data_IF_647994684267
#
_entry.id   IF_647994684267
#
_cell.length_a   1.000
_cell.length_b   1.000
_cell.length_c   1.000
_cell.angle_alpha   90.00
_cell.angle_beta   90.00
_cell.angle_gamma   90.00
#
_symmetry.space_group_name_H-M   'P 1'
#
loop_
_entity.id
_entity.type
_entity.pdbx_description
1 polymer ?
#
# COMPACT_ATOMS: atom_id res chain seq x y z
N UNK A 1 40.44 -40.62 -29.57
CA UNK A 1 40.63 -39.73 -28.10
C UNK A 1 39.31 -38.27 -28.29
N UNK A 2 38.36 -38.67 -28.68
CA UNK A 2 37.43 -37.59 -29.08
C UNK A 2 36.01 -38.20 -28.49
N UNK A 3 35.81 -39.29 -27.72
CA UNK A 3 33.92 -39.48 -27.42
C UNK A 3 34.22 -39.51 -26.18
N UNK A 4 35.18 -38.94 -25.18
CA UNK A 4 34.93 -38.91 -23.47
C UNK A 4 34.90 -37.26 -23.68
N UNK A 5 35.19 -36.51 -24.52
CA UNK A 5 34.30 -34.64 -24.41
C UNK A 5 33.12 -34.66 -24.19
N UNK A 6 32.53 -34.98 -25.52
CA UNK A 6 30.82 -34.83 -25.18
C UNK A 6 30.05 -35.37 -24.12
N UNK A 7 30.47 -35.91 -23.98
CA UNK A 7 29.37 -36.56 -22.18
C UNK A 7 29.59 -35.89 -20.76
N UNK A 8 30.95 -34.83 -21.28
CA UNK A 8 31.47 -34.52 -19.81
C UNK A 8 30.71 -33.19 -19.85
N UNK A 9 30.50 -32.59 -21.05
CA UNK A 9 30.18 -31.26 -21.33
C UNK A 9 28.63 -31.46 -21.23
N UNK A 10 27.95 -32.56 -21.59
CA UNK A 10 26.48 -32.65 -21.56
C UNK A 10 26.17 -32.91 -20.31
N UNK A 11 26.83 -34.01 -19.28
CA UNK A 11 26.38 -34.05 -18.41
C UNK A 11 27.16 -33.10 -17.07
N UNK A 12 27.65 -32.22 -16.99
CA UNK A 12 27.72 -30.64 -16.82
C UNK A 12 26.73 -29.61 -16.89
N UNK A 13 26.30 -29.48 -17.98
CA UNK A 13 25.21 -28.46 -18.56
C UNK A 13 23.68 -29.26 -17.70
N UNK A 14 23.63 -30.92 -17.66
CA UNK A 14 22.02 -31.38 -16.78
C UNK A 14 22.88 -31.08 -15.32
N UNK A 15 23.81 -30.70 -14.60
CA UNK A 15 24.13 -30.55 -13.26
C UNK A 15 23.69 -29.42 -12.98
N UNK A 16 24.70 -28.43 -14.25
CA UNK A 16 24.03 -26.93 -13.70
C UNK A 16 22.14 -26.72 -13.99
N UNK A 17 21.64 -26.90 -15.31
CA UNK A 17 20.64 -27.17 -14.92
C UNK A 17 19.32 -27.79 -13.97
N UNK A 18 20.01 -28.72 -13.29
CA UNK A 18 19.41 -29.36 -12.09
C UNK A 18 19.15 -28.53 -11.33
N UNK A 19 20.79 -28.32 -10.66
CA UNK A 19 21.24 -26.99 -9.32
C UNK A 19 20.31 -25.47 -9.77
N UNK A 20 20.74 -25.07 -10.82
CA UNK A 20 19.56 -24.07 -11.28
C UNK A 20 17.93 -23.99 -10.45
N UNK A 21 17.51 -25.54 -11.26
CA UNK A 21 15.81 -25.45 -10.50
C UNK A 21 15.72 -25.93 -9.24
N UNK A 22 16.84 -26.63 -8.95
CA UNK A 22 17.01 -26.99 -7.59
C UNK A 22 16.98 -26.37 -6.41
N UNK A 23 18.09 -24.99 -7.01
CA UNK A 23 17.90 -23.82 -6.09
C UNK A 23 17.00 -22.37 -6.37
N UNK A 24 15.77 -22.99 -7.16
CA UNK A 24 14.95 -22.33 -7.97
C UNK A 24 13.87 -22.83 -7.29
N UNK A 25 13.80 -23.88 -7.06
CA UNK A 25 12.52 -24.45 -6.15
C UNK A 25 12.97 -24.76 -4.73
N UNK A 26 14.16 -24.45 -4.21
CA UNK A 26 14.22 -23.90 -2.62
C UNK A 26 13.55 -22.30 -2.61
N UNK A 27 14.16 -21.42 -3.71
CA UNK A 27 14.08 -20.37 -3.74
C UNK A 27 11.94 -20.11 -3.42
N UNK A 28 11.33 -20.89 -3.99
CA UNK A 28 9.99 -20.87 -4.50
C UNK A 28 9.13 -21.70 -3.02
N UNK A 29 9.80 -22.96 -2.49
CA UNK A 29 9.81 -23.51 -1.67
C UNK A 29 9.84 -22.86 -0.09
N UNK A 30 10.83 -21.92 0.27
CA UNK A 30 10.58 -21.26 1.13
C UNK A 30 10.33 -20.02 1.91
N UNK A 31 8.99 -20.18 0.47
CA UNK A 31 7.91 -18.53 1.15
C UNK A 31 6.54 -19.00 1.58
N UNK A 32 6.64 -20.17 2.46
CA UNK A 32 6.38 -20.77 3.50
C UNK A 32 6.49 -19.98 4.75
N UNK A 33 5.73 -18.66 4.75
CA UNK A 33 5.99 -17.52 6.25
C UNK A 33 5.62 -18.79 7.52
N UNK A 34 6.57 -19.33 7.92
CA UNK A 34 6.64 -19.84 9.56
C UNK A 34 7.48 -18.42 10.34
N UNK A 35 6.14 -17.61 10.30
CA UNK A 35 6.28 -16.43 11.56
C UNK A 35 6.70 -16.93 13.05
N UNK A 36 7.31 -16.84 13.35
CA UNK A 36 8.03 -17.12 14.76
C UNK A 36 7.32 -16.40 15.61
N UNK A 37 6.09 -16.66 16.08
CA UNK A 37 5.21 -15.33 16.94
C UNK A 37 5.92 -15.81 18.50
N UNK A 38 6.92 -14.77 18.32
CA UNK A 38 7.39 -14.63 19.76
C UNK A 38 6.18 -13.72 20.58
N UNK A 39 5.32 -14.14 22.12
CA UNK A 39 4.72 -13.45 22.67
C UNK A 39 5.30 -11.92 23.01
N UNK A 40 4.84 -10.90 22.03
CA UNK A 40 5.17 -9.40 22.22
C UNK A 40 4.76 -9.35 23.74
N UNK A 41 5.35 -9.64 24.62
CA UNK A 41 4.64 -8.50 25.89
C UNK A 41 4.02 -7.27 25.88
N UNK A 42 2.79 -7.14 26.36
CA UNK A 42 2.24 -5.68 26.46
C UNK A 42 3.17 -4.54 27.01
N UNK A 43 3.30 -3.71 26.50
CA UNK A 43 3.81 -2.51 27.05
C UNK A 43 4.07 -2.37 27.82
N UNK A 44 4.50 -2.59 29.03
CA UNK A 44 4.67 -1.70 30.10
C UNK A 44 4.18 -0.13 30.26
N UNK A 45 2.90 0.15 31.16
CA UNK A 45 2.08 1.21 31.38
C UNK A 45 3.56 1.80 31.97
N UNK A 46 4.28 3.13 31.47
CA UNK A 46 4.78 3.95 32.45
C UNK A 46 3.97 5.06 33.26
N UNK A 47 3.46 4.44 34.27
CA UNK A 47 2.85 5.50 34.99
C UNK A 47 3.45 6.80 35.62
N UNK A 48 3.06 7.98 35.09
CA UNK A 48 3.55 8.91 35.46
C UNK A 48 2.98 9.16 36.87
N UNK A 49 4.04 9.55 37.45
CA UNK A 49 3.94 10.07 38.99
C UNK A 49 2.75 11.43 39.04
N UNK A 50 2.16 10.58 40.17
CA UNK A 50 0.78 11.80 40.42
C UNK A 50 1.59 13.09 40.99
N UNK A 51 1.50 13.98 41.08
CA UNK A 51 2.11 15.63 41.47
C UNK A 51 0.97 16.06 42.64
N UNK A 52 0.74 16.49 43.49
CA UNK A 52 -0.11 16.85 44.37
C UNK A 52 -0.54 18.22 44.65
N UNK A 53 -0.99 18.74 44.48
CA UNK A 53 -1.30 20.49 44.29
C UNK A 53 -0.73 20.96 46.01
N UNK A 54 0.28 21.98 45.44
CA UNK A 54 0.48 23.26 46.51
C UNK A 54 0.23 24.37 45.89
N UNK A 55 -0.55 25.49 46.58
CA UNK A 55 0.22 26.58 46.79
C UNK A 55 -0.58 27.69 45.78
N UNK A 56 -1.69 28.57 46.41
CA UNK A 56 -2.78 29.37 46.15
C UNK A 56 -1.55 31.00 46.06
N UNK A 57 -1.43 31.59 44.98
CA UNK A 57 -1.10 32.83 45.00
C UNK A 57 -2.61 33.47 44.01
N UNK A 58 -3.03 34.71 44.72
CA UNK A 58 -4.27 35.60 44.14
C UNK A 58 -3.43 36.69 43.05
N UNK A 59 -3.88 37.02 42.42
CA UNK A 59 -4.02 38.54 41.86
C UNK A 59 -5.58 39.24 41.18
N UNK A 60 -5.72 40.48 41.81
CA UNK A 60 -6.79 40.67 41.92
C UNK A 60 -7.53 41.41 40.83
N UNK A 61 -9.41 41.22 41.05
CA UNK A 61 -10.04 41.66 40.45
C UNK A 61 -10.89 42.83 41.00
N UNK A 62 -10.32 44.01 40.02
CA UNK A 62 -11.22 45.15 40.34
C UNK A 62 -12.64 45.58 38.95
N UNK A 63 -13.50 45.47 40.11
CA UNK A 63 -14.89 45.61 39.49
C UNK A 63 -15.41 46.64 38.43
N UNK A 64 -15.46 46.57 37.16
CA UNK A 64 -17.38 47.52 37.13
C UNK A 64 -18.38 46.88 37.10
N UNK A 65 -19.53 47.65 37.46
CA UNK A 65 -21.31 46.94 37.47
C UNK A 65 -21.54 47.00 36.42
N UNK A 66 -23.11 46.19 36.05
CA UNK A 66 -24.10 46.73 35.15
C UNK A 66 -25.11 48.47 35.20
N UNK A 67 -25.70 48.33 33.55
CA UNK A 67 -27.29 48.74 33.24
C UNK A 67 -26.92 49.01 32.25
N UNK A 68 -28.21 49.05 31.19
CA UNK A 68 -29.25 48.52 30.92
C UNK A 68 -29.86 49.00 29.62
N UNK A 69 -31.05 48.05 29.20
CA UNK A 69 -31.55 48.02 27.90
C UNK A 69 -32.08 49.18 27.79
N UNK A 70 -32.71 49.63 26.52
CA UNK A 70 -33.58 50.49 25.80
C UNK A 70 -33.47 50.38 24.14
N UNK A 71 -34.74 50.39 23.57
CA UNK A 71 -35.06 49.92 22.63
C UNK A 71 -35.04 51.25 21.55
N UNK A 72 -35.56 51.19 20.43
CA UNK A 72 -35.20 51.77 19.13
C UNK A 72 -36.29 52.97 18.71
N UNK A 73 -36.34 54.43 17.84
CA UNK A 73 -37.39 54.11 16.92
C UNK A 73 -37.30 54.09 15.98
N UNK A 74 -37.75 53.22 14.50
CA UNK A 74 -38.81 53.75 13.45
C UNK A 74 -38.44 54.90 12.13
N UNK A 75 -38.32 54.22 11.34
CA UNK A 75 -38.51 55.01 9.89
C UNK A 75 -39.78 55.74 9.70
N UNK A 76 -39.13 56.94 8.14
CA UNK A 76 -40.67 56.70 7.40
C UNK A 76 -39.87 56.77 5.75
N UNK A 77 -40.92 56.46 5.02
CA UNK A 77 -40.74 56.03 3.73
C UNK A 77 -40.58 56.70 2.42
N UNK A 78 -40.59 56.38 1.38
CA UNK A 78 -40.83 56.77 -0.02
C UNK A 78 -40.15 57.96 -0.53
N UNK A 79 -39.47 57.08 -2.24
CA UNK A 79 -39.70 57.85 -3.62
C UNK A 79 -38.98 56.99 -4.33
N UNK A 80 -38.99 56.50 -5.43
CA UNK A 80 -38.50 56.45 -6.82
C UNK A 80 -39.02 57.97 -7.46
N UNK A 81 -38.57 58.11 -8.72
CA UNK A 81 -38.67 57.56 -9.98
C UNK A 81 -37.74 57.76 -10.89
N UNK A 82 -37.22 56.95 -12.23
CA UNK A 82 -37.35 57.04 -13.68
C UNK A 82 -36.00 57.21 -13.68
N UNK A 83 -35.67 56.24 -15.27
CA UNK A 83 -34.93 56.59 -16.42
C UNK A 83 -35.04 57.30 -17.11
N UNK A 84 -34.38 57.73 -18.20
CA UNK A 84 -33.69 57.30 -19.73
C UNK A 84 -32.43 58.36 -19.84
N UNK A 85 -31.36 57.47 -20.20
CA UNK A 85 -30.18 57.73 -21.42
C UNK A 85 -29.79 58.81 -22.09
N UNK A 86 -28.67 59.23 -23.37
CA UNK A 86 -27.71 58.60 -22.70
C UNK A 86 -26.48 59.80 -22.96
N UNK A 87 -25.04 59.31 -22.91
CA UNK A 87 -24.22 60.48 -23.63
C UNK A 87 -22.71 59.49 -23.48
N UNK A 88 -22.22 59.28 -24.43
CA UNK A 88 -20.33 58.88 -24.25
C UNK A 88 -19.91 60.37 -24.21
N UNK A 89 -18.68 60.17 -23.73
CA UNK A 89 -16.83 60.92 -24.74
C UNK A 89 -16.09 60.29 -23.31
N UNK A 90 -15.48 59.68 -23.97
CA UNK A 90 -13.62 59.95 -23.47
C UNK A 90 -12.90 59.34 -22.30
N UNK A 91 -12.18 58.34 -22.46
CA UNK A 91 -10.99 58.16 -22.03
C UNK A 91 -10.31 59.33 -21.24
N UNK A 92 -9.49 58.95 -20.08
CA UNK A 92 -8.27 58.84 -19.84
C UNK A 92 -8.12 57.34 -18.95
N UNK A 93 -6.86 57.25 -19.58
CA UNK A 93 -6.44 55.88 -18.99
C UNK A 93 -5.49 55.56 -17.28
N UNK A 94 -5.88 55.15 -16.61
CA UNK A 94 -4.95 54.85 -15.12
C UNK A 94 -4.60 53.39 -15.57
N UNK A 95 -3.07 53.49 -15.87
CA UNK A 95 -2.00 52.57 -15.72
C UNK A 95 -2.66 51.37 -15.55
N UNK A 96 -2.03 50.52 -16.07
CA UNK A 96 -2.53 48.99 -16.31
C UNK A 96 -1.03 48.86 -15.01
N UNK A 97 -1.55 48.15 -13.75
CA UNK A 97 -0.60 47.62 -13.06
C UNK A 97 -1.38 45.94 -11.87
N UNK A 98 -1.60 45.09 -13.31
CA UNK A 98 -2.69 44.31 -13.40
C UNK A 98 -1.06 42.87 -13.67
N UNK A 99 -0.19 42.70 -13.01
CA UNK A 99 0.43 42.05 -12.51
C UNK A 99 -0.48 40.56 -12.22
N UNK A 100 -0.93 39.94 -12.86
CA UNK A 100 -1.67 38.33 -12.69
C UNK A 100 -0.85 37.93 -11.16
N UNK A 101 -0.24 38.34 -10.15
CA UNK A 101 0.45 37.04 -9.23
C UNK A 101 -0.67 36.12 -9.08
N UNK A 102 -0.41 34.91 -10.27
CA UNK A 102 -0.70 34.01 -9.68
C UNK A 102 -0.30 33.48 -8.72
N UNK A 103 -0.72 33.64 -7.27
CA UNK A 103 -0.09 33.43 -6.54
C UNK A 103 0.16 31.61 -6.54
N UNK A 104 1.65 31.51 -6.43
CA UNK A 104 1.93 30.26 -6.57
C UNK A 104 1.19 29.16 -5.23
N UNK A 105 0.70 28.49 -5.32
CA UNK A 105 -0.33 27.42 -4.44
C UNK A 105 0.83 26.94 -3.39
N UNK A 106 2.37 26.57 -3.80
CA UNK A 106 3.54 25.96 -3.30
C UNK A 106 2.75 24.32 -3.73
N UNK A 107 2.01 23.65 -4.48
CA UNK A 107 1.29 22.65 -4.28
C UNK A 107 2.20 21.59 -5.84
N UNK A 108 2.33 20.30 -5.34
CA UNK A 108 3.18 19.39 -6.12
C UNK A 108 3.42 18.20 -5.99
N UNK A 109 3.40 17.25 -7.20
CA UNK A 109 3.83 16.23 -7.39
C UNK A 109 4.98 15.78 -6.81
N UNK A 110 5.07 14.86 -6.03
CA UNK A 110 6.83 14.32 -6.23
C UNK A 110 6.73 12.81 -6.03
N UNK A 111 8.08 12.44 -6.90
CA UNK A 111 8.01 11.00 -7.55
C UNK A 111 9.99 10.72 -7.06
N UNK A 112 10.04 9.59 -6.78
CA UNK A 112 11.44 8.93 -6.44
C UNK A 112 11.83 8.08 -7.50
N UNK A 113 13.25 8.48 -7.50
CA UNK A 113 13.69 6.79 -8.58
C UNK A 113 14.97 6.51 -8.22
N UNK A 114 15.13 5.30 -7.85
CA UNK A 114 16.92 4.77 -6.97
C UNK A 114 17.40 3.96 -8.69
N UNK A 115 16.67 3.54 -9.60
CA UNK A 115 17.61 2.96 -10.80
C UNK A 115 16.68 3.53 -11.80
N UNK A 116 17.13 3.41 -13.04
CA UNK A 116 16.53 3.82 -14.73
C UNK A 116 14.84 2.91 -14.70
N UNK A 117 14.49 1.88 -13.97
CA UNK A 117 13.21 1.02 -13.91
C UNK A 117 12.51 1.70 -13.27
N UNK A 118 12.68 2.11 -11.90
CA UNK A 118 11.77 3.04 -11.52
C UNK A 118 11.79 4.99 -12.00
N UNK A 119 12.62 5.17 -12.81
CA UNK A 119 12.73 5.75 -13.64
C UNK A 119 11.74 6.21 -14.66
N UNK A 120 11.52 5.25 -15.22
CA UNK A 120 11.03 5.02 -16.37
C UNK A 120 9.29 4.76 -15.66
N UNK A 121 9.26 4.05 -14.58
CA UNK A 121 8.04 4.28 -14.17
C UNK A 121 7.33 5.49 -13.72
N UNK A 122 8.18 6.00 -12.75
CA UNK A 122 8.06 7.49 -13.08
C UNK A 122 7.59 8.59 -13.87
N UNK A 123 8.77 8.37 -14.91
CA UNK A 123 7.94 9.27 -16.59
C UNK A 123 6.73 8.60 -17.10
N UNK A 124 6.46 7.42 -17.12
CA UNK A 124 5.12 6.82 -17.54
C UNK A 124 4.16 7.56 -16.56
N UNK A 125 4.02 7.85 -14.92
CA UNK A 125 2.70 8.43 -14.61
C UNK A 125 3.16 9.67 -14.58
N UNK A 126 4.26 10.43 -14.76
CA UNK A 126 4.25 11.62 -15.00
C UNK A 126 3.46 12.57 -16.47
N UNK A 127 4.49 11.69 -17.38
CA UNK A 127 3.55 11.70 -18.80
C UNK A 127 1.99 11.75 -18.82
N UNK A 128 1.31 10.41 -17.78
CA UNK A 128 0.46 10.63 -17.73
C UNK A 128 -0.51 11.70 -17.06
N UNK A 129 -0.18 11.90 -15.92
CA UNK A 129 -0.16 13.56 -15.09
C UNK A 129 -0.31 14.43 -16.57
N UNK A 130 0.69 14.89 -17.26
CA UNK A 130 0.53 16.32 -18.08
C UNK A 130 -0.71 16.16 -19.29
N UNK A 131 -0.21 14.53 -19.76
CA UNK A 131 -0.88 14.76 -21.11
C UNK A 131 -2.56 13.72 -21.30
N UNK A 132 -2.98 12.99 -20.15
CA UNK A 132 -3.91 12.07 -19.71
C UNK A 132 -4.98 13.02 -18.96
N UNK A 133 -4.18 12.93 -17.44
CA UNK A 133 -4.57 13.55 -16.71
C UNK A 133 -4.88 14.75 -16.50
N UNK A 134 -4.49 15.68 -17.15
CA UNK A 134 -4.29 17.46 -17.52
C UNK A 134 -4.17 17.80 -15.69
N UNK A 135 -2.82 17.74 -15.40
CA UNK A 135 -2.45 18.26 -14.06
C UNK A 135 -1.50 19.40 -14.11
N UNK A 136 -2.28 20.98 -13.29
CA UNK A 136 -1.78 21.89 -13.44
C UNK A 136 -0.57 22.29 -12.31
N UNK A 137 0.06 21.42 -11.60
CA UNK A 137 0.42 21.13 -10.84
C UNK A 137 2.19 21.18 -11.14
N UNK A 138 3.27 21.51 -10.43
CA UNK A 138 4.28 21.06 -11.05
C UNK A 138 4.41 20.06 -10.57
N UNK A 139 5.67 19.22 -11.03
CA UNK A 139 6.01 17.81 -10.51
C UNK A 139 7.77 18.42 -10.13
N UNK A 140 8.06 17.05 -9.06
CA UNK A 140 9.30 17.32 -8.49
C UNK A 140 9.66 15.62 -8.95
N UNK A 141 11.20 15.32 -8.80
CA UNK A 141 11.70 13.74 -8.53
C UNK A 141 12.81 14.48 -7.29
N UNK A 142 12.68 13.02 -7.09
CA UNK A 142 13.90 12.67 -5.82
C UNK A 142 14.54 11.39 -6.37
N UNK A 143 15.96 11.52 -6.94
CA UNK A 143 16.68 10.82 -7.43
C UNK A 143 17.91 10.50 -6.69
N UNK A 144 18.21 8.82 -6.96
CA UNK A 144 19.73 8.60 -6.37
C UNK A 144 20.33 9.07 -7.55
N UNK A 145 22.10 8.57 -7.05
CA UNK A 145 23.00 8.29 -8.17
C UNK A 145 23.24 7.23 -9.23
N UNK A 146 22.26 6.41 -9.03
CA UNK A 146 22.54 5.24 -9.93
C UNK A 146 20.81 5.23 -11.07
N UNK A 147 20.25 6.46 -11.30
CA UNK A 147 19.43 7.09 -12.04
C UNK A 147 20.59 7.69 -13.17
N UNK A 148 20.39 7.04 -14.67
CA UNK A 148 21.44 7.27 -15.41
C UNK A 148 21.19 8.79 -16.50
N UNK A 149 21.96 9.86 -17.23
CA UNK A 149 21.57 10.74 -17.83
C UNK A 149 20.74 10.85 -18.43
N UNK A 150 20.74 9.63 -19.18
CA UNK A 150 19.10 9.59 -20.51
C UNK A 150 18.11 9.98 -19.63
N UNK A 151 17.90 9.22 -18.75
CA UNK A 151 16.48 9.71 -17.72
C UNK A 151 16.77 11.00 -16.82
N UNK A 152 17.37 11.90 -16.36
CA UNK A 152 17.54 13.40 -16.13
C UNK A 152 17.50 13.67 -16.96
N UNK A 153 17.68 13.72 -18.17
CA UNK A 153 17.81 14.40 -19.84
C UNK A 153 16.27 14.36 -20.15
N UNK A 154 15.22 13.18 -19.73
CA UNK A 154 14.11 13.32 -19.81
C UNK A 154 13.02 13.73 -18.89
N UNK A 155 13.06 13.94 -17.71
CA UNK A 155 13.00 14.25 -16.57
C UNK A 155 12.38 15.73 -17.11
N UNK A 156 13.81 16.48 -17.27
CA UNK A 156 14.22 17.89 -17.65
C UNK A 156 13.39 18.53 -19.29
N UNK A 157 13.42 17.72 -19.84
CA UNK A 157 11.99 17.90 -21.28
C UNK A 157 11.22 18.03 -20.90
N UNK A 158 10.74 17.41 -19.91
CA UNK A 158 9.00 17.51 -19.54
C UNK A 158 8.98 18.63 -18.03
N UNK A 159 9.91 19.37 -18.15
CA UNK A 159 9.90 20.68 -17.07
C UNK A 159 9.84 19.83 -16.14
N UNK A 160 9.81 18.67 -15.35
CA UNK A 160 9.63 18.19 -13.59
C UNK A 160 11.10 18.87 -13.22
N UNK A 161 11.25 18.93 -11.68
CA UNK A 161 12.25 19.37 -11.00
C UNK A 161 12.90 18.26 -10.57
N UNK A 162 14.18 18.09 -10.58
CA UNK A 162 15.30 16.99 -10.16
C UNK A 162 15.83 17.49 -9.42
N UNK A 163 15.71 16.44 -8.29
CA UNK A 163 16.78 16.78 -6.75
C UNK A 163 17.46 15.66 -7.05
N UNK A 164 18.83 15.43 -7.15
CA UNK A 164 19.62 14.94 -6.86
C UNK A 164 19.96 13.89 -5.32
N UNK A 165 20.07 13.00 -4.73
CA UNK A 165 20.04 12.96 -2.92
C UNK A 165 20.39 11.62 -2.86
N UNK A 166 21.26 11.58 -1.54
CA UNK A 166 22.06 10.12 -1.38
C UNK A 166 20.69 9.58 -0.66
N UNK A 167 20.02 7.99 -1.25
CA UNK A 167 19.63 7.75 0.33
C UNK A 167 20.22 7.53 1.51
N UNK A 168 19.66 7.97 2.73
CA UNK A 168 19.45 6.90 3.67
C UNK A 168 20.01 5.94 4.16
N UNK A 169 21.51 5.60 4.83
CA UNK A 169 21.68 4.27 5.13
C UNK A 169 20.87 3.26 5.78
N UNK A 170 20.28 2.28 5.62
CA UNK A 170 19.96 1.25 6.78
C UNK A 170 21.02 0.78 8.01
N UNK A 171 20.70 0.59 8.74
CA UNK A 171 21.80 0.26 9.89
C UNK A 171 21.17 -1.68 9.48
N UNK A 172 21.74 -2.33 8.77
CA UNK A 172 21.90 -3.94 8.63
C UNK A 172 23.08 -4.44 8.74
N UNK A 173 23.12 -6.03 9.32
CA UNK A 173 23.90 -6.78 9.31
C UNK A 173 23.69 -8.11 8.34
N UNK A 174 22.58 -7.74 7.29
CA UNK A 174 22.39 -8.98 6.57
C UNK A 174 22.44 -7.81 4.93
N UNK A 175 22.89 -8.91 3.90
CA UNK A 175 22.73 -8.74 2.40
C UNK A 175 21.38 -8.18 1.81
N UNK A 176 20.79 -8.13 2.18
CA UNK A 176 19.64 -7.54 1.55
C UNK A 176 19.16 -6.04 1.69
N UNK A 177 20.28 -5.22 0.70
CA UNK A 177 19.93 -3.86 0.62
C UNK A 177 18.93 -3.50 -0.23
N UNK A 178 17.91 -4.41 -0.70
CA UNK A 178 16.72 -4.63 -1.62
C UNK A 178 15.86 -3.06 -1.07
N UNK A 179 15.31 -3.30 0.11
CA UNK A 179 14.85 -1.85 0.78
C UNK A 179 15.55 -0.66 1.48
N UNK A 180 16.64 -1.02 0.62
CA UNK A 180 17.67 0.80 1.68
C UNK A 180 16.80 2.04 0.72
N UNK A 181 16.95 1.58 -0.78
CA UNK A 181 16.76 2.04 -1.93
C UNK A 181 14.86 2.70 -1.63
N UNK A 182 14.54 2.13 -0.76
CA UNK A 182 12.83 2.99 -0.08
C UNK A 182 13.13 3.76 0.53
N UNK A 183 14.15 3.85 1.69
CA UNK A 183 14.06 4.95 2.69
C UNK A 183 14.36 6.68 1.53
N UNK A 184 14.92 6.37 0.24
CA UNK A 184 14.66 7.92 -0.64
C UNK A 184 13.79 8.42 -0.49
N UNK A 185 12.26 8.01 -0.53
CA UNK A 185 10.99 8.27 -0.83
C UNK A 185 10.83 8.97 0.75
N UNK A 186 11.59 8.53 2.12
CA UNK A 186 11.35 9.36 2.90
C UNK A 186 11.95 11.24 3.06
N UNK A 187 12.84 11.30 1.83
CA UNK A 187 13.29 12.54 1.71
C UNK A 187 11.85 13.75 1.33
N UNK A 188 11.50 12.91 0.82
CA UNK A 188 9.93 13.74 -0.03
C UNK A 188 9.24 14.51 1.16
N UNK A 189 9.97 14.21 2.81
CA UNK A 189 9.51 15.30 3.60
C UNK A 189 10.39 16.70 3.94
N UNK A 190 11.61 16.77 3.36
CA UNK A 190 12.53 17.89 2.93
C UNK A 190 12.25 18.77 1.95
N UNK A 191 11.28 18.27 0.82
CA UNK A 191 11.34 18.63 -0.09
C UNK A 191 11.50 20.23 -0.39
N UNK A 192 10.23 21.06 1.07
CA UNK A 192 10.85 22.08 1.14
C UNK A 192 11.98 23.14 1.35
N UNK A 193 13.17 22.38 1.80
CA UNK A 193 14.02 22.85 1.91
C UNK A 193 14.80 22.94 0.71
N UNK A 194 14.78 22.12 -0.08
CA UNK A 194 15.13 21.82 -1.80
C UNK A 194 14.18 22.66 -2.45
N UNK A 195 13.25 22.66 -2.44
CA UNK A 195 12.02 23.81 -3.15
C UNK A 195 11.25 24.76 -2.28
N UNK A 196 11.87 26.08 -1.98
CA UNK A 196 11.31 26.71 -0.90
C UNK A 196 9.89 27.30 -0.59
N UNK A 197 9.24 27.25 -2.09
CA UNK A 197 8.05 27.57 -2.04
C UNK A 197 7.01 26.36 -2.26
N UNK A 198 7.62 25.23 -1.94
CA UNK A 198 6.43 24.19 -1.65
C UNK A 198 6.41 24.13 -0.39
N UNK A 199 4.70 23.73 -0.36
CA UNK A 199 4.08 23.93 1.13
C UNK A 199 3.35 22.68 1.33
N UNK A 200 3.02 21.90 0.29
CA UNK A 200 1.67 20.45 0.04
C UNK A 200 2.77 19.94 -0.73
N UNK A 201 2.85 18.70 -0.80
CA UNK A 201 3.64 17.91 -2.07
C UNK A 201 2.42 16.20 -1.94
N UNK A 202 1.80 15.45 -3.36
CA UNK A 202 1.58 14.20 -3.52
C UNK A 202 2.97 13.64 -3.69
N UNK A 203 3.66 12.79 -2.38
CA UNK A 203 4.16 12.39 -2.74
C UNK A 203 4.16 10.25 -3.12
N UNK A 204 4.31 9.29 -4.65
CA UNK A 204 3.61 8.49 -4.95
C UNK A 204 5.17 7.73 -5.24
N UNK A 205 4.72 6.26 -5.08
CA UNK A 205 6.03 5.11 -5.49
C UNK A 205 5.87 5.40 -7.09
N UNK A 206 6.72 5.23 -7.30
CA UNK A 206 7.30 5.16 -9.31
C UNK A 206 6.16 3.56 -9.71
N UNK A 207 6.42 2.30 -9.10
CA UNK A 207 5.44 1.44 -9.36
C UNK A 207 3.97 1.09 -9.37
N UNK A 208 3.61 2.31 -9.73
CA UNK A 208 2.12 2.61 -9.20
C UNK A 208 1.37 2.97 -10.89
N UNK A 209 0.50 2.73 -10.73
CA UNK A 209 -0.53 3.39 -12.39
C UNK A 209 -1.37 4.38 -11.90
N UNK A 210 -1.68 5.61 -12.36
CA UNK A 210 -2.31 6.64 -11.61
C UNK A 210 -3.67 6.93 -12.86
N UNK A 211 -4.63 6.25 -12.63
CA UNK A 211 -5.88 6.53 -13.18
C UNK A 211 -6.86 8.15 -13.55
N UNK A 212 -6.53 8.59 -12.30
CA UNK A 212 -7.91 10.02 -12.12
C UNK A 212 -6.70 11.34 -11.59
N UNK A 213 -7.12 12.61 -12.24
CA UNK A 213 -6.71 13.31 -11.78
C UNK A 213 -6.55 13.36 -10.30
N UNK A 214 -5.45 13.94 -9.18
CA UNK A 214 -5.14 14.07 -7.85
C UNK A 214 -5.09 15.96 -7.75
N UNK A 215 -5.37 16.59 -8.52
CA UNK A 215 -5.26 18.06 -8.10
C UNK A 215 -6.00 18.54 -7.04
N UNK A 216 -7.42 18.03 -6.92
CA UNK A 216 -8.41 18.29 -6.32
C UNK A 216 -7.92 17.73 -4.76
N UNK A 217 -7.10 17.04 -4.27
CA UNK A 217 -6.90 16.82 -2.83
C UNK A 217 -5.62 18.04 -2.25
N UNK A 218 -5.05 18.38 -3.14
CA UNK A 218 -4.53 19.41 -2.54
C UNK A 218 -5.43 21.08 -2.19
N UNK A 219 -6.57 21.06 -2.20
CA UNK A 219 -7.27 21.84 -2.04
C UNK A 219 -9.07 21.59 -0.91
N UNK A 220 -8.99 20.03 -1.11
CA UNK A 220 -10.21 19.78 -0.60
C UNK A 220 -10.35 19.29 0.36
N UNK A 221 -8.79 18.18 0.54
CA UNK A 221 -8.48 17.62 1.99
C UNK A 221 -8.15 19.20 3.27
N UNK A 222 -8.74 18.61 4.08
CA UNK A 222 -8.04 19.58 5.43
C UNK A 222 -6.42 19.83 5.21
N UNK A 223 -5.79 20.78 5.85
CA UNK A 223 -4.16 20.49 6.12
C UNK A 223 -4.20 20.08 7.35
N UNK A 224 -3.91 18.60 7.04
CA UNK A 224 -3.17 18.11 8.01
C UNK A 224 -1.80 18.13 8.04
N UNK A 225 -0.73 16.86 8.85
CA UNK A 225 0.51 16.86 8.50
C UNK A 225 0.80 15.91 7.49
N UNK A 226 -0.44 14.89 7.19
CA UNK A 226 0.04 13.32 6.45
C UNK A 226 -1.95 13.09 6.19
N UNK A 227 -1.71 13.01 4.80
CA UNK A 227 -2.89 11.92 4.53
C UNK A 227 -2.00 11.22 3.57
N UNK A 228 -2.56 9.70 3.79
CA UNK A 228 -2.21 8.69 3.20
C UNK A 228 -3.49 7.58 3.38
N UNK A 229 -3.66 6.87 2.09
CA UNK A 229 -4.35 5.92 2.30
C UNK A 229 -4.12 4.59 3.24
N UNK A 230 -5.04 3.88 3.51
CA UNK A 230 -4.86 2.19 4.07
C UNK A 230 -4.66 1.57 3.47
N UNK A 231 -3.21 0.67 4.19
CA UNK A 231 -2.92 -0.80 3.15
C UNK A 231 -4.49 -1.40 3.93
N UNK A 232 -5.41 -2.00 2.91
CA UNK A 232 -6.37 -2.29 3.74
C UNK A 232 -6.11 -4.17 3.61
N UNK A 233 -4.95 -4.19 3.29
CA UNK A 233 -4.20 -5.92 3.10
C UNK A 233 -3.88 -6.31 3.91
N UNK A 234 -3.55 -5.13 5.32
CA UNK A 234 -2.36 -5.67 6.20
C UNK A 234 -3.55 -5.43 7.44
N UNK A 235 -3.81 -3.77 7.66
CA UNK A 235 -4.41 -3.70 8.84
C UNK A 235 -5.68 -2.91 8.72
N UNK A 236 -6.44 -2.21 10.01
CA UNK A 236 -7.46 -1.72 9.93
C UNK A 236 -6.46 -0.01 10.13
N UNK A 237 -6.05 0.23 10.87
CA UNK A 237 -5.29 1.27 11.78
C UNK A 237 -3.91 1.36 10.84
N UNK A 238 -3.60 0.78 10.00
CA UNK A 238 -2.20 0.87 8.99
C UNK A 238 -2.71 1.19 7.93
N UNK A 239 -1.14 2.56 7.85
CA UNK A 239 -1.33 3.70 6.38
C UNK A 239 -0.07 2.85 5.29
N UNK A 240 -0.41 3.36 4.04
CA UNK A 240 0.02 2.39 2.93
C UNK A 240 1.28 3.73 2.30
N UNK A 241 2.47 3.93 2.30
CA UNK A 241 3.33 4.98 2.47
C UNK A 241 3.21 4.76 0.88
N UNK A 242 2.82 4.14 -0.26
CA UNK A 242 2.88 4.36 -1.32
C UNK A 242 2.72 5.92 -1.85
N UNK A 243 1.58 6.20 -0.99
CA UNK A 243 0.94 7.49 -1.40
C UNK A 243 0.91 8.55 -0.19
N UNK A 244 1.11 9.43 0.05
CA UNK A 244 1.71 10.23 0.96
C UNK A 244 1.30 11.48 0.27
N UNK A 245 0.24 12.38 0.87
CA UNK A 245 -0.09 14.06 0.68
C UNK A 245 0.43 14.79 2.28
N UNK A 246 1.52 15.30 1.55
CA UNK A 246 2.19 15.68 3.31
C UNK A 246 2.33 17.12 3.13
N UNK A 247 2.05 17.82 4.04
CA UNK A 247 2.09 19.58 4.06
C UNK A 247 3.96 19.49 5.50
N UNK A 248 4.59 20.22 4.36
CA UNK A 248 5.85 20.33 4.99
C UNK A 248 5.69 21.07 5.64
N UNK A 249 6.77 20.88 6.70
CA UNK A 249 7.37 21.76 7.61
C UNK A 249 8.39 21.09 8.15
N UNK A 250 9.34 22.23 8.54
CA UNK A 250 10.63 21.89 9.57
C UNK A 250 10.38 21.07 10.49
N UNK A 251 9.37 21.03 11.24
CA UNK A 251 9.20 20.07 12.86
C UNK A 251 9.04 18.67 11.92
N UNK A 252 8.15 18.62 10.56
CA UNK A 252 8.10 17.08 10.25
C UNK A 252 9.65 16.44 9.91
N UNK A 253 9.88 17.28 9.33
CA UNK A 253 11.21 17.16 8.20
C UNK A 253 12.13 16.58 9.75
N UNK A 254 12.35 17.26 10.98
CA UNK A 254 13.22 16.89 11.82
C UNK A 254 12.78 15.23 12.61
N UNK A 255 10.94 15.29 12.87
CA UNK A 255 10.66 14.02 13.18
C UNK A 255 11.49 12.48 12.23
N UNK A 256 10.98 13.07 11.05
CA UNK A 256 11.59 12.00 10.09
C UNK A 256 13.18 11.83 10.05
N UNK A 257 14.28 12.69 9.87
CA UNK A 257 14.90 12.86 10.03
C UNK A 257 15.76 12.09 11.24
N UNK A 258 15.20 12.16 12.58
CA UNK A 258 15.37 11.32 13.83
C UNK A 258 15.51 10.00 13.74
N UNK A 259 13.96 9.78 13.05
CA UNK A 259 13.82 8.15 13.19
C UNK A 259 15.05 7.68 11.73
N UNK A 260 14.83 8.25 10.91
CA UNK A 260 16.38 7.70 9.91
C UNK A 260 17.55 8.02 10.73
N UNK A 261 17.61 8.11 11.42
CA UNK A 261 19.00 8.53 12.08
C UNK A 261 18.82 6.97 13.22
N UNK A 262 17.97 6.88 13.98
CA UNK A 262 17.50 5.62 14.80
C UNK A 262 16.69 4.39 13.79
N UNK A 263 17.06 4.43 12.54
CA UNK A 263 16.58 3.58 12.57
C UNK A 263 17.16 2.11 12.63
N UNK A 264 16.01 1.03 13.04
CA UNK A 264 16.05 -0.70 13.66
C UNK A 264 16.84 -1.08 12.42
N UNK A 265 16.88 -2.06 12.28
CA UNK A 265 16.76 -3.35 11.50
C UNK A 265 15.60 -3.57 11.02
N UNK A 266 15.74 -4.48 9.88
CA UNK A 266 14.13 -4.76 9.13
C UNK A 266 12.89 -3.50 9.30
N UNK A 267 13.19 -2.20 9.70
CA UNK A 267 11.94 -0.92 9.51
C UNK A 267 12.45 -0.21 8.10
N UNK A 268 11.34 -0.36 7.18
CA UNK A 268 10.98 0.40 6.24
C UNK A 268 10.68 1.41 6.42
N UNK A 269 10.42 1.35 4.64
CA UNK A 269 9.77 3.85 4.82
C UNK A 269 8.24 3.22 5.69
N UNK A 270 7.07 2.23 5.15
CA UNK A 270 5.90 2.09 5.42
C UNK A 270 6.14 1.68 6.92
N UNK A 271 6.53 1.16 8.12
CA UNK A 271 6.82 0.80 9.29
C UNK A 271 7.22 2.16 9.90
N UNK A 272 8.10 2.74 9.38
CA UNK A 272 8.85 4.05 9.66
C UNK A 272 8.00 5.26 10.08
N UNK A 273 6.91 5.25 8.39
CA UNK A 273 5.86 6.20 8.43
C UNK A 273 4.66 6.35 9.11
N UNK A 274 4.07 4.88 9.35
CA UNK A 274 3.26 3.87 10.33
C UNK A 274 3.47 4.25 12.17
N UNK A 275 4.66 4.25 12.28
CA UNK A 275 5.57 4.50 13.76
C UNK A 275 5.43 5.96 13.76
N UNK A 276 5.40 6.69 13.41
CA UNK A 276 5.83 8.37 13.31
C UNK A 276 4.87 9.52 13.26
N UNK A 277 3.58 8.63 12.67
CA UNK A 277 2.44 9.33 12.15
C UNK A 277 1.06 8.87 11.88
N UNK A 278 1.35 7.37 11.88
CA UNK A 278 0.00 6.68 12.20
C UNK A 278 -1.23 6.70 12.68
N UNK A 279 -0.95 7.23 14.38
CA UNK A 279 -2.00 7.42 15.19
C UNK A 279 -2.90 9.13 14.64
N UNK A 280 -2.09 10.30 13.96
CA UNK A 280 -2.15 11.11 13.37
C UNK A 280 -2.30 11.63 12.37
N UNK A 281 -2.91 10.44 11.18
CA UNK A 281 -2.64 10.81 9.86
C UNK A 281 -4.36 10.41 9.43
N UNK A 282 -4.41 11.42 8.17
CA UNK A 282 -5.84 11.20 7.54
C UNK A 282 -5.86 10.27 7.26
N UNK A 283 -6.47 9.35 7.24
CA UNK A 283 -6.59 8.05 6.55
C UNK A 283 -7.24 8.03 5.48
N UNK A 284 -7.06 8.10 4.34
CA UNK A 284 -7.73 7.85 2.91
C UNK A 284 -8.12 6.48 2.70
N UNK A 285 -9.41 6.42 1.79
CA UNK A 285 -10.10 5.61 1.16
C UNK A 285 -8.97 4.48 0.37
N UNK A 286 -9.18 3.06 0.28
CA UNK A 286 -8.38 2.29 -0.77
C UNK A 286 -8.11 2.36 -2.42
N UNK A 287 -9.15 3.33 -2.93
CA UNK A 287 -9.49 3.85 -4.23
C UNK A 287 -8.12 4.39 -4.61
N UNK A 288 -7.42 5.33 -3.86
CA UNK A 288 -5.92 6.42 -3.78
C UNK A 288 -4.61 4.91 -3.67
N UNK A 289 -5.08 3.92 -3.32
CA UNK A 289 -3.99 2.40 -3.41
C UNK A 289 -4.41 0.97 -4.09
N UNK A 290 -4.94 1.31 -5.30
CA UNK A 290 -5.83 -0.26 -5.22
C UNK A 290 -4.99 -1.65 -5.73
N UNK A 291 -4.85 -2.38 -5.03
CA UNK A 291 -3.82 -3.76 -5.80
C UNK A 291 -4.10 -4.00 -6.56
N UNK A 292 -3.18 -4.28 -7.99
CA UNK A 292 -3.85 -4.83 -9.28
C UNK A 292 -3.94 -6.60 -8.54
N UNK A 293 -3.43 -7.04 -7.46
CA UNK A 293 -4.15 -8.46 -7.37
C UNK A 293 -5.73 -8.68 -6.87
N UNK A 294 -6.05 -7.96 -7.13
CA UNK A 294 -7.71 -8.18 -7.08
C UNK A 294 -7.90 -9.00 -8.68
N UNK A 295 -7.75 -7.97 -9.50
CA UNK A 295 -7.82 -8.86 -10.85
C UNK A 295 -7.36 -9.77 -11.15
N UNK A 296 -6.12 -10.31 -10.51
CA UNK A 296 -5.25 -11.84 -10.14
C UNK A 296 -6.36 -12.96 -9.65
N UNK A 297 -6.93 -12.26 -8.49
CA UNK A 297 -7.64 -13.44 -7.57
C UNK A 297 -8.90 -13.25 -7.18
N UNK A 298 -9.23 -12.30 -8.20
CA UNK A 298 -11.20 -12.67 -8.58
C UNK A 298 -11.80 -11.87 -7.48
N UNK A 299 -11.21 -11.32 -6.72
CA UNK A 299 -11.85 -10.44 -5.60
C UNK A 299 -12.39 -9.07 -5.04
N UNK A 300 -12.73 -8.61 -4.25
CA UNK A 300 -13.13 -6.97 -4.52
C UNK A 300 -13.06 -6.44 -3.01
N UNK A 301 -11.85 -5.39 -3.15
CA UNK A 301 -11.58 -4.68 -1.55
C UNK A 301 -12.78 -4.10 -1.06
N UNK A 302 -12.86 -4.57 0.59
CA UNK A 302 -14.00 -4.21 1.44
C UNK A 302 -14.04 -2.26 1.29
N UNK A 303 -13.29 -1.63 0.58
CA UNK A 303 -13.47 -0.06 0.70
C UNK A 303 -14.62 0.20 -0.86
N UNK A 304 -15.01 -1.56 -1.90
CA UNK A 304 -15.64 -0.89 -2.82
C UNK A 304 -16.50 -1.48 -2.61
N UNK A 305 -17.83 -0.88 -3.30
CA UNK A 305 -19.31 -1.30 -2.59
C UNK A 305 -19.64 -1.54 -4.32
N UNK A 306 -20.34 -2.51 -4.23
CA UNK A 306 -20.94 -3.55 -5.66
C UNK A 306 -22.09 -2.49 -6.04
N UNK A 307 -22.55 -2.89 -7.32
CA UNK A 307 -23.67 -2.05 -7.73
C UNK A 307 -24.76 -3.34 -7.95
N UNK A 308 -24.14 -4.47 -8.60
CA UNK A 308 -24.90 -5.66 -8.22
C UNK A 308 -25.25 -6.36 -7.24
N UNK A 309 -26.58 -6.34 -6.52
CA UNK A 309 -26.98 -7.47 -5.52
C UNK A 309 -25.99 -8.42 -5.76
N UNK A 310 -25.07 -8.63 -5.50
CA UNK A 310 -24.13 -9.84 -5.33
C UNK A 310 -24.18 -10.22 -4.06
N UNK A 311 -25.23 -11.55 -3.91
CA UNK A 311 -25.46 -11.99 -2.73
C UNK A 311 -24.14 -11.77 -1.46
N UNK A 312 -23.73 -11.17 -0.94
CA UNK A 312 -22.91 -10.72 0.17
C UNK A 312 -22.35 -11.91 0.55
N UNK A 313 -22.64 -12.70 0.89
CA UNK A 313 -22.40 -14.76 1.58
C UNK A 313 -21.69 -15.02 0.20
N UNK A 314 -21.65 -14.78 -1.08
CA UNK A 314 -21.22 -15.58 -2.32
C UNK A 314 -19.67 -14.65 -2.57
N UNK A 315 -19.76 -12.94 -2.04
CA UNK A 315 -18.41 -12.51 -1.72
C UNK A 315 -17.66 -12.81 -1.09
N UNK A 316 -17.69 -12.99 0.20
CA UNK A 316 -17.22 -13.44 1.16
C UNK A 316 -16.68 -14.69 0.90
N UNK A 317 -17.67 -15.96 0.54
CA UNK A 317 -17.02 -16.82 -0.12
C UNK A 317 -16.28 -16.91 -0.85
N UNK A 318 -16.01 -16.13 -1.99
CA UNK A 318 -14.69 -16.44 -2.99
C UNK A 318 -13.90 -15.62 -2.77
N UNK A 319 -14.01 -14.04 -1.75
CA UNK A 319 -12.87 -13.83 -1.12
C UNK A 319 -12.34 -14.65 -0.11
N UNK A 320 -13.08 -15.47 0.46
CA UNK A 320 -12.14 -16.56 1.30
C UNK A 320 -11.56 -17.81 0.63
N UNK A 321 -11.80 -18.06 -0.44
CA UNK A 321 -11.26 -18.97 -1.17
C UNK A 321 -10.20 -18.49 -2.42
N UNK A 322 -10.27 -17.25 -2.45
CA UNK A 322 -9.13 -16.14 -2.88
C UNK A 322 -7.84 -16.59 -1.82
N UNK A 323 -6.60 -17.04 -3.05
CA UNK A 323 -5.28 -17.21 -2.06
C UNK A 323 -5.25 -16.41 -0.77
N UNK A 324 -5.53 -14.82 -0.93
CA UNK A 324 -5.20 -13.73 0.01
C UNK A 324 -6.40 -13.64 0.98
N UNK A 325 -7.46 -14.76 1.46
CA UNK A 325 -8.35 -13.96 1.61
C UNK A 325 -8.53 -14.77 3.84
N UNK A 326 -7.52 -14.91 4.30
CA UNK A 326 -7.24 -15.40 5.71
C UNK A 326 -7.23 -14.11 6.32
N UNK A 327 -8.25 -13.02 6.34
CA UNK A 327 -7.74 -11.17 6.93
C UNK A 327 -8.80 -10.81 7.07
N UNK A 328 -9.81 -11.37 8.20
CA UNK A 328 -11.08 -10.26 8.07
C UNK A 328 -12.18 -10.46 8.12
N UNK A 329 -12.55 -11.23 9.33
CA UNK A 329 -14.31 -11.68 9.22
C UNK A 329 -14.73 -11.71 10.46
N UNK A 330 -15.02 -10.44 10.87
CA UNK A 330 -16.15 -10.57 12.30
C UNK A 330 -16.95 -11.59 11.80
N UNK A 331 -17.33 -12.77 13.00
CA UNK A 331 -18.24 -13.56 13.61
C UNK A 331 -18.18 -13.31 15.35
N UNK A 332 -18.97 -12.52 15.63
CA UNK A 332 -19.22 -12.61 17.05
C UNK A 332 -19.87 -13.24 17.83
N UNK A 333 -19.93 -13.27 19.08
CA UNK A 333 -20.72 -13.68 20.28
C UNK A 333 -20.71 -15.46 20.54
N UNK A 334 -19.68 -15.56 21.15
CA UNK A 334 -19.67 -16.56 22.49
C UNK A 334 -19.73 -15.78 23.99
N UNK A 335 -20.34 -15.75 24.98
CA UNK A 335 -20.20 -15.64 26.13
C UNK A 335 -19.20 -16.02 27.22
N UNK A 336 -17.95 -15.71 27.50
CA UNK A 336 -17.43 -16.10 28.60
C UNK A 336 -18.14 -15.59 30.31
N UNK A 337 -18.33 -16.16 30.39
CA UNK A 337 -18.85 -15.70 32.29
C UNK A 337 -17.28 -16.34 32.85
N UNK A 338 -16.57 -14.74 33.78
CA UNK A 338 -15.39 -15.02 34.71
C UNK A 338 -16.50 -16.06 35.59
N UNK A 339 -15.23 -16.41 36.43
CA UNK A 339 -15.16 -16.78 37.60
C UNK A 339 -13.59 -16.06 38.06
N UNK A 340 -13.42 -14.99 38.90
CA UNK A 340 -12.58 -14.27 39.38
C UNK A 340 -11.53 -15.27 40.83
N UNK A 341 -10.53 -14.86 41.72
CA UNK A 341 -9.46 -15.76 41.78
C UNK A 341 -9.25 -16.10 43.19
N UNK A 342 -8.67 -17.24 43.91
CA UNK A 342 -8.52 -18.29 45.26
C UNK A 342 -7.54 -19.21 44.87
N UNK A 343 -6.29 -19.67 45.07
CA UNK A 343 -5.28 -19.06 46.24
C UNK A 343 -4.78 -20.43 46.17
N UNK A 344 -3.49 -19.64 47.23
CA UNK A 344 -2.13 -20.82 47.11
C UNK A 344 -2.08 -22.20 47.82
N UNK A 345 -1.40 -23.14 47.04
CA UNK A 345 -0.42 -24.17 47.77
C UNK A 345 -0.94 -25.14 49.01
N UNK A 346 0.49 -26.04 49.69
CA UNK A 346 1.28 -26.95 48.37
C UNK A 346 1.24 -28.47 48.43
N UNK A 347 2.39 -29.11 48.11
CA UNK A 347 2.85 -29.93 47.75
C UNK A 347 2.76 -31.36 49.31
N UNK A 348 3.47 -32.44 48.98
CA UNK A 348 4.33 -33.10 49.52
C UNK A 348 3.96 -34.72 49.38
N UNK A 349 4.55 -36.03 49.42
CA UNK A 349 5.17 -36.41 48.44
C UNK A 349 5.16 -38.02 48.15
N UNK A 350 6.52 -38.41 47.13
CA UNK A 350 6.49 -40.08 46.63
C UNK A 350 7.55 -40.76 47.63
N UNK A 351 8.24 -41.62 47.87
CA UNK A 351 9.02 -42.94 48.32
C UNK A 351 9.50 -43.35 47.16
N UNK A 352 10.44 -43.97 46.98
CA UNK A 352 11.19 -45.05 46.38
C UNK A 352 11.19 -46.44 47.11
N UNK A 353 11.85 -47.48 47.11
CA UNK A 353 12.56 -48.05 46.15
C UNK A 353 12.33 -49.80 46.10
N UNK A 354 13.17 -50.49 45.35
CA UNK A 354 13.68 -52.04 45.37
C UNK A 354 12.46 -53.21 44.83
N UNK A 355 12.61 -53.91 44.44
CA UNK A 355 13.69 -55.01 43.60
C UNK A 355 13.12 -56.52 43.65
N UNK A 356 13.85 -56.51 41.86
CA UNK A 356 13.12 -58.02 41.63
C UNK A 356 13.71 -59.47 41.97
N UNK A 357 12.46 -60.61 42.25
CA UNK A 357 13.47 -61.46 41.21
C UNK A 357 12.41 -62.10 40.08
N UNK A 358 13.13 -62.81 39.11
CA UNK A 358 13.16 -63.70 38.08
C UNK A 358 11.50 -64.94 38.10
N UNK A 359 10.95 -65.55 36.79
CA UNK A 359 10.46 -66.40 36.61
C UNK A 359 9.35 -66.28 34.80
N UNK A 360 9.59 -67.17 34.50
CA UNK A 360 10.11 -67.34 32.80
C UNK A 360 8.35 -67.57 31.83
N UNK A 361 8.79 -67.02 30.60
CA UNK A 361 7.82 -66.40 29.44
C UNK A 361 7.78 -67.90 28.90
N UNK A 362 5.83 -68.39 28.62
CA UNK A 362 5.87 -69.41 27.50
C UNK A 362 5.17 -68.87 26.26
N UNK A 363 5.42 -69.81 25.31
CA UNK A 363 5.37 -69.49 24.02
C UNK A 363 4.52 -69.40 23.18
N UNK A 364 4.80 -68.30 21.77
CA UNK A 364 3.68 -67.88 21.38
C UNK A 364 3.04 -69.09 20.32
N UNK A 365 1.95 -69.04 20.24
CA UNK A 365 1.18 -70.01 19.11
C UNK A 365 0.78 -68.65 17.64
N UNK A 366 0.84 -69.68 16.51
CA UNK A 366 0.57 -69.24 15.31
C UNK A 366 -0.96 -68.19 15.01
N UNK A 367 -1.01 -67.39 14.30
CA UNK A 367 -2.23 -67.21 14.03
C UNK A 367 -3.09 -67.48 12.99
N UNK A 368 -4.42 -67.86 13.57
CA UNK A 368 -5.50 -68.83 12.45
C UNK A 368 -5.50 -67.74 11.05
N UNK A 369 -6.14 -68.13 10.18
CA UNK A 369 -6.61 -67.37 8.82
C UNK A 369 -7.85 -66.89 8.94
N UNK A 370 -7.71 -65.56 8.90
CA UNK A 370 -9.03 -64.90 8.50
C UNK A 370 -9.67 -64.98 6.72
N UNK A 371 -11.55 -64.78 7.36
CA UNK A 371 -11.75 -65.24 5.78
C UNK A 371 -12.17 -64.23 4.55
N UNK A 372 -11.59 -64.96 3.64
CA UNK A 372 -12.15 -63.93 2.17
C UNK A 372 -13.38 -63.98 2.70
N UNK A 373 -13.72 -62.50 2.10
CA UNK A 373 -15.35 -62.10 1.92
C UNK A 373 -15.58 -61.19 0.68
N UNK A 374 -16.20 -61.53 -0.30
CA UNK A 374 -16.19 -60.76 -1.59
C UNK A 374 -17.08 -59.85 -1.02
N UNK A 375 -16.47 -58.66 -1.12
CA UNK A 375 -17.72 -57.23 -1.38
C UNK A 375 -17.72 -56.69 -2.79
N UNK A 376 -19.00 -56.61 -3.21
CA UNK A 376 -19.09 -56.54 -4.79
C UNK A 376 -18.68 -54.86 -4.70
N UNK A 377 -18.27 -54.42 -6.01
CA UNK A 377 -17.52 -53.39 -6.60
C UNK A 377 -19.12 -52.22 -6.46
N UNK A 378 -18.73 -51.06 -5.57
CA UNK A 378 -20.09 -49.93 -5.64
C UNK A 378 -19.79 -49.84 -7.29
N UNK A 379 -20.95 -49.38 -7.55
CA UNK A 379 -21.40 -48.73 -8.92
C UNK A 379 -20.59 -47.29 -8.94
N UNK A 380 -19.86 -47.28 -10.03
CA UNK A 380 -19.55 -46.38 -10.67
C UNK A 380 -20.14 -44.78 -10.19
N UNK A 381 -19.84 -44.13 -9.94
CA UNK A 381 -20.39 -42.46 -9.28
C UNK A 381 -20.63 -41.84 -11.22
N UNK A 382 -21.08 -41.75 -11.80
CA UNK A 382 -20.95 -40.97 -12.89
C UNK A 382 -20.22 -40.36 -13.00
N UNK A 383 -18.87 -40.23 -13.49
CA UNK A 383 -17.74 -38.95 -13.27
C UNK A 383 -18.17 -37.99 -14.46
N UNK A 384 -18.70 -36.71 -13.10
CA UNK A 384 -19.37 -35.75 -13.66
C UNK A 384 -18.01 -34.97 -14.19
N UNK A 385 -18.25 -34.49 -16.15
CA UNK A 385 -16.81 -34.28 -16.86
C UNK A 385 -16.43 -33.04 -15.90
N UNK A 386 -15.38 -33.15 -15.37
CA UNK A 386 -14.82 -31.84 -15.01
C UNK A 386 -14.74 -30.50 -16.27
N UNK A 387 -15.77 -29.64 -16.16
CA UNK A 387 -15.61 -28.74 -16.92
C UNK A 387 -13.98 -28.30 -17.38
N UNK A 388 -13.88 -28.43 -18.68
CA UNK A 388 -12.56 -27.42 -19.12
C UNK A 388 -12.38 -26.39 -18.60
N UNK A 389 -11.66 -25.98 -18.28
CA UNK A 389 -11.06 -24.52 -17.25
C UNK A 389 -11.69 -23.54 -18.79
N UNK A 390 -12.29 -22.86 -18.05
CA UNK A 390 -12.79 -21.55 -18.35
C UNK A 390 -12.07 -20.55 -18.32
N UNK A 391 -11.37 -20.02 -19.60
CA UNK A 391 -10.40 -18.74 -19.48
C UNK A 391 -10.95 -17.84 -20.44
N UNK A 392 -11.10 -16.31 -19.38
CA UNK A 392 -11.05 -16.26 -17.96
C UNK A 392 -12.06 -17.05 -17.44
N UNK A 393 -11.24 -17.27 -16.13
CA UNK A 393 -12.32 -17.84 -15.22
C UNK A 393 -13.42 -17.56 -15.04
N UNK A 394 -13.96 -16.35 -15.23
CA UNK A 394 -15.32 -16.66 -15.48
C UNK A 394 -16.10 -15.47 -16.76
N UNK A 395 -16.99 -15.97 -17.54
CA UNK A 395 -17.51 -15.13 -18.49
C UNK A 395 -17.72 -13.47 -18.53
N UNK A 396 -17.96 -13.05 -19.62
CA UNK A 396 -17.33 -11.44 -19.69
C UNK A 396 -19.46 -10.50 -19.33
N UNK A 397 -20.65 -11.65 -18.93
CA UNK A 397 -21.54 -11.37 -18.75
C UNK A 397 -21.47 -11.89 -16.94
N UNK A 398 -20.38 -12.09 -16.20
CA UNK A 398 -20.72 -12.45 -15.19
C UNK A 398 -20.83 -11.69 -13.92
N UNK A 399 -21.65 -11.42 -13.32
CA UNK A 399 -21.86 -10.42 -12.25
C UNK A 399 -20.67 -9.79 -11.63
N UNK A 400 -19.60 -10.73 -11.26
CA UNK A 400 -18.15 -10.28 -10.70
C UNK A 400 -16.93 -9.80 -11.38
N UNK A 401 -17.44 -10.08 -12.99
CA UNK A 401 -16.50 -9.78 -14.18
C UNK A 401 -16.79 -8.20 -14.34
N UNK A 402 -18.29 -7.72 -14.48
CA UNK A 402 -18.65 -6.40 -14.08
C UNK A 402 -18.18 -5.47 -12.91
N UNK A 403 -18.54 -6.55 -11.80
CA UNK A 403 -18.02 -5.34 -11.02
C UNK A 403 -16.27 -5.03 -10.50
N UNK A 404 -15.84 -6.20 -11.10
CA UNK A 404 -13.89 -5.77 -11.64
C UNK A 404 -13.82 -4.85 -12.36
N UNK A 405 -14.82 -4.46 -13.58
CA UNK A 405 -14.40 -3.51 -14.43
C UNK A 405 -14.90 -2.21 -13.87
N UNK A 406 -15.78 -1.81 -12.74
CA UNK A 406 -16.44 -1.20 -12.32
C UNK A 406 -15.04 -0.32 -10.96
N UNK A 407 -14.46 -1.96 -10.33
CA UNK A 407 -13.73 -1.29 -9.56
C UNK A 407 -12.28 -0.37 -10.41
N UNK A 408 -11.93 -1.02 -11.72
CA UNK A 408 -10.96 -0.07 -12.37
C UNK A 408 -11.08 1.12 -12.58
N UNK A 409 -12.88 1.16 -13.13
CA UNK A 409 -12.81 2.60 -13.34
C UNK A 409 -13.07 3.86 -11.55
N UNK A 410 -13.61 2.92 -10.69
CA UNK A 410 -13.28 3.56 -9.21
C UNK A 410 -12.14 4.15 -8.81
N UNK A 411 -10.93 2.86 -9.28
CA UNK A 411 -9.74 2.88 -8.87
C UNK A 411 -8.91 4.56 -9.28
N UNK A 412 -8.12 5.29 -8.18
CA UNK A 412 -7.49 6.43 -8.68
C UNK A 412 -6.22 5.69 -8.65
N UNK A 413 -5.38 5.14 -8.27
CA UNK A 413 -4.19 4.65 -8.23
C UNK A 413 -4.40 3.07 -8.29
N UNK A 414 -3.24 2.04 -9.32
CA UNK A 414 -3.19 1.20 -9.71
C UNK A 414 -2.11 0.99 -8.56
N UNK A 415 -1.83 0.21 -7.80
CA UNK A 415 -0.20 -0.64 -7.18
C UNK A 415 0.06 -1.70 -7.78
N UNK A 416 1.26 -2.02 -8.45
CA UNK A 416 1.81 -2.98 -9.07
C UNK A 416 2.26 -4.66 -7.70
N UNK A 417 1.29 -5.53 -7.39
CA UNK A 417 1.24 -6.47 -6.20
C UNK A 417 1.87 -7.59 -6.96
N UNK A 418 0.30 -8.07 -7.80
CA UNK A 418 0.77 -8.95 -8.80
C UNK A 418 1.85 -9.45 -10.02
N UNK A 419 1.82 -10.27 -10.65
CA UNK A 419 2.66 -10.63 -11.37
C UNK A 419 3.79 -9.62 -11.59
N UNK A 420 4.70 -8.84 -10.27
CA UNK A 420 5.96 -8.11 -10.78
C UNK A 420 5.66 -7.07 -11.19
N UNK A 421 6.94 -5.91 -11.20
CA UNK A 421 6.64 -4.90 -11.52
C UNK A 421 6.78 -4.67 -13.06
N UNK A 422 5.75 -3.52 -13.12
CA UNK A 422 4.94 -3.58 -14.95
C UNK A 422 6.15 -3.39 -15.38
N UNK A 423 7.56 -3.16 -15.35
CA UNK A 423 8.93 -3.36 -16.68
C UNK A 423 9.38 -4.55 -17.06
N UNK A 424 8.97 -5.60 -15.87
CA UNK A 424 9.05 -6.92 -15.62
C UNK A 424 8.42 -7.95 -16.50
N UNK A 425 7.06 -7.94 -17.24
CA UNK A 425 6.31 -8.84 -18.05
C UNK A 425 5.75 -7.99 -18.43
N UNK A 426 5.93 -8.48 -19.62
CA UNK A 426 4.47 -7.63 -21.35
C UNK A 426 3.17 -8.68 -20.78
N UNK A 427 2.12 -7.73 -21.31
CA UNK A 427 0.69 -7.98 -21.32
C UNK A 427 0.36 -9.81 -21.41
N UNK A 428 1.35 -10.18 -22.52
CA UNK A 428 0.76 -11.41 -23.18
C UNK A 428 1.68 -12.71 -22.01
N UNK A 429 3.24 -12.14 -21.63
CA UNK A 429 3.40 -12.80 -20.10
C UNK A 429 2.54 -12.65 -19.06
N UNK A 430 1.58 -11.69 -18.92
CA UNK A 430 0.62 -11.91 -17.94
C UNK A 430 -0.02 -12.79 -18.07
N UNK A 431 -0.98 -12.94 -19.22
CA UNK A 431 -1.99 -13.69 -19.42
C UNK A 431 -1.53 -15.05 -19.87
N UNK A 432 -0.52 -14.88 -20.63
CA UNK A 432 0.00 -16.96 -20.21
C UNK A 432 0.23 -17.50 -19.01
N UNK A 433 0.91 -16.73 -17.96
CA UNK A 433 1.22 -16.74 -16.79
C UNK A 433 -0.26 -17.35 -15.74
N UNK A 434 -1.37 -16.31 -16.38
CA UNK A 434 -2.71 -16.23 -15.37
C UNK A 434 -3.52 -16.39 -16.47
N UNK A 435 -4.16 -17.56 -17.22
CA UNK A 435 -4.85 -17.34 -18.27
C UNK A 435 -6.27 -17.48 -17.79
N UNK A 436 -6.36 -17.72 -15.91
CA UNK A 436 -7.43 -17.32 -15.29
C UNK A 436 -7.95 -16.43 -14.61
N UNK A 437 -7.06 -15.12 -14.81
CA UNK A 437 -7.47 -13.67 -14.49
C UNK A 437 -8.52 -12.91 -15.07
N UNK A 438 -8.73 -12.01 -14.85
CA UNK A 438 -9.33 -10.88 -15.14
C UNK A 438 -8.91 -10.18 -15.98
N UNK A 439 -8.96 -10.13 -17.21
CA UNK A 439 -8.59 -9.50 -18.41
C UNK A 439 -8.06 -7.80 -18.64
N UNK A 440 -8.80 -7.42 -17.13
CA UNK A 440 -8.00 -6.41 -16.72
C UNK A 440 -6.75 -6.61 -15.91
N UNK A 441 -5.98 -7.34 -15.24
CA UNK A 441 -4.76 -7.45 -14.87
C UNK A 441 -3.77 -7.20 -16.48
N UNK A 442 -3.88 -7.57 -17.31
CA UNK A 442 -2.95 -7.59 -18.39
C UNK A 442 -3.20 -6.22 -18.95
N UNK A 443 -4.07 -5.88 -19.21
CA UNK A 443 -4.63 -4.78 -20.09
C UNK A 443 -4.07 -3.74 -18.83
N UNK A 444 -3.72 -3.76 -17.45
CA UNK A 444 -2.81 -2.39 -16.79
C UNK A 444 -1.63 -2.25 -17.48
N UNK A 445 -0.78 -3.70 -17.41
CA UNK A 445 0.57 -3.93 -17.69
C UNK A 445 0.73 -3.01 -19.21
N UNK A 446 -0.61 -3.55 -20.00
CA UNK A 446 -0.19 -3.34 -21.37
C UNK A 446 -0.05 -1.66 -21.16
N UNK A 447 -1.54 -1.01 -20.53
CA UNK A 447 -1.47 0.43 -20.78
C UNK A 447 -0.54 1.03 -19.95
N UNK A 448 0.19 0.42 -18.79
CA UNK A 448 1.89 0.69 -18.45
C UNK A 448 2.95 0.72 -19.79
N UNK A 449 2.83 -0.02 -20.43
CA UNK A 449 3.93 -0.50 -21.36
C UNK A 449 4.14 0.29 -22.75
N UNK A 450 2.95 0.36 -23.15
CA UNK A 450 2.20 1.38 -24.19
C UNK A 450 3.09 2.72 -24.21
N UNK A 451 3.13 3.30 -22.92
CA UNK A 451 3.12 4.81 -22.45
C UNK A 451 5.26 4.41 -22.51
N UNK A 452 5.76 3.56 -22.16
CA UNK A 452 6.61 3.59 -21.36
C UNK A 452 7.97 3.31 -22.91
N UNK A 453 7.07 2.65 -23.82
CA UNK A 453 7.87 2.68 -24.85
C UNK A 453 7.98 4.39 -25.38
N UNK A 454 7.14 5.01 -25.51
CA UNK A 454 7.11 5.99 -26.11
C UNK A 454 8.03 7.19 -24.98
N UNK A 455 8.13 7.11 -24.05
CA UNK A 455 9.03 8.35 -22.96
C UNK A 455 9.54 7.22 -22.05
N UNK A 456 10.65 6.22 -22.02
CA UNK A 456 11.75 5.51 -21.33
C UNK A 456 12.77 5.74 -22.64
N UNK A 457 14.09 6.45 -22.47
CA UNK A 457 14.94 6.64 -22.41
C UNK A 457 15.56 5.14 -22.97
N UNK A 458 16.02 4.44 -24.67
CA UNK A 458 16.37 3.17 -24.78
C UNK A 458 15.74 2.24 -24.62
N UNK A 459 14.27 2.70 -24.30
CA UNK A 459 12.98 1.36 -23.90
C UNK A 459 12.78 1.08 -22.96
N UNK A 460 12.07 0.05 -22.65
CA UNK A 460 11.53 -0.59 -21.51
C UNK A 460 13.11 -1.00 -20.67
N UNK A 461 12.92 -1.01 -19.18
CA UNK A 461 14.32 -1.43 -19.06
C UNK A 461 14.14 -2.96 -18.18
N UNK A 462 15.12 -3.46 -18.90
CA UNK A 462 15.07 -5.33 -19.23
C UNK A 462 13.67 -5.86 -19.70
N UNK A 463 13.43 -4.88 -20.88
CA UNK A 463 12.49 -5.79 -21.84
C UNK A 463 13.33 -6.80 -22.97
#
# INVERSE_FOLDING_TARGET
MQLHASNIATAAFVICATFILWTGLQYLSNDEGTYYRVPSQAPSRIARPREKPQGVMKLDNERVNHAKLIAPPTLPALASPASPSPAGSRFHPPLTSNANHQQETGFAYAFFATSDAYACSALVNIHRLQTTLNTTLPIHILVSPDVSDPYLHAFNTLSVTVHLETTPPLKTNLTTGYYQSCLLKLLAFKLHLLSPHLTRILALDADQLLLQNLDHLFTNLPLVDLAAPRAYWLAKDFLASTFLLINLSDRLWLTVQKALNTIGYNKFDMDLVNDLLGDTVLMLGGEYVTLNSHWEDWNLPGWYHPVAELNFTTIDMINAASPGGRGGGSSGLGRRQNPGPRDMSPAVPIPGTQGIPDTPIPPVAPPLPGPHSLLPPLPDSPSVPVPAPQFPRFPPTHPLTTELHRLQASAAVIHFTAQGKPWSRTAEAVRAARPDAHPSLAAQFQAWREIAEGVCPGGIPGG
#
